data_IF_596729931181
#
_entry.id   IF_596729931181
#
_cell.length_a   1.000
_cell.length_b   1.000
_cell.length_c   1.000
_cell.angle_alpha   90.00
_cell.angle_beta   90.00
_cell.angle_gamma   90.00
#
_symmetry.space_group_name_H-M   'P 1'
#
loop_
_entity.id
_entity.type
_entity.pdbx_description
1 polymer ?
#
# COMPACT_ATOMS: atom_id res chain seq x y z
N UNK A 1 -16.44 -11.73 -13.22
CA UNK A 1 -15.56 -10.60 -13.81
C UNK A 1 -15.42 -9.54 -12.84
N UNK A 2 -13.37 -9.19 -12.59
CA UNK A 2 -13.48 -8.46 -11.77
C UNK A 2 -12.82 -7.09 -12.73
N UNK A 3 -13.41 -5.72 -12.10
CA UNK A 3 -12.12 -4.57 -12.51
C UNK A 3 -11.05 -4.49 -11.78
N UNK A 4 -10.02 -4.95 -12.90
CA UNK A 4 -8.73 -4.60 -12.28
C UNK A 4 -7.77 -3.28 -12.66
N UNK A 5 -6.50 -2.99 -12.42
CA UNK A 5 -5.70 -1.93 -12.71
C UNK A 5 -4.65 -3.09 -13.97
N UNK A 6 -4.61 -2.13 -14.85
CA UNK A 6 -3.53 -2.61 -15.78
C UNK A 6 -2.28 -1.87 -15.74
N UNK A 7 -1.53 -2.36 -15.62
CA UNK A 7 0.14 -1.59 -15.46
C UNK A 7 0.88 -2.02 -16.44
N UNK A 8 1.43 -1.12 -17.65
CA UNK A 8 2.13 -1.44 -18.89
C UNK A 8 3.30 -0.40 -18.33
N UNK A 9 4.58 -1.18 -18.39
CA UNK A 9 6.21 -0.49 -18.10
C UNK A 9 6.94 -1.00 -19.47
N UNK A 10 7.06 0.37 -19.73
CA UNK A 10 8.13 0.10 -21.14
C UNK A 10 9.74 0.47 -20.62
N UNK A 11 10.75 -0.16 -21.76
CA UNK A 11 12.16 -0.64 -20.81
C UNK A 11 12.43 1.46 -21.10
N UNK A 12 11.59 2.28 -22.45
CA UNK A 12 12.12 3.40 -22.59
C UNK A 12 11.88 4.28 -21.29
N UNK A 13 10.97 3.35 -20.10
CA UNK A 13 10.90 4.47 -18.97
C UNK A 13 9.20 4.60 -19.12
N UNK A 14 8.39 4.96 -20.11
CA UNK A 14 7.55 5.34 -20.41
C UNK A 14 6.27 4.38 -19.32
N UNK A 15 5.13 4.05 -18.60
CA UNK A 15 4.42 3.88 -18.06
C UNK A 15 3.03 4.60 -18.23
N UNK A 16 2.07 3.24 -18.66
CA UNK A 16 0.47 3.91 -18.84
C UNK A 16 0.16 2.64 -17.87
N UNK A 17 -0.85 3.74 -17.37
CA UNK A 17 -2.04 2.56 -16.29
C UNK A 17 -3.23 2.82 -16.69
N UNK A 18 -4.17 1.44 -16.92
CA UNK A 18 -5.69 1.65 -17.23
C UNK A 18 -6.15 0.41 -16.66
N UNK A 19 -8.04 0.59 -16.70
CA UNK A 19 -8.68 0.02 -16.15
C UNK A 19 -8.25 -1.49 -17.18
N UNK A 20 -8.81 -2.74 -16.36
CA UNK A 20 -9.19 -4.07 -17.51
C UNK A 20 -10.66 -4.73 -16.70
N UNK A 21 -11.17 -6.09 -17.43
CA UNK A 21 -12.09 -6.80 -16.63
C UNK A 21 -11.25 -8.39 -16.52
N UNK A 22 -10.96 -8.53 -15.65
CA UNK A 22 -10.46 -9.89 -15.24
C UNK A 22 -11.77 -10.90 -15.04
N UNK A 23 -11.49 -11.81 -16.41
CA UNK A 23 -12.52 -12.94 -16.28
C UNK A 23 -11.52 -14.15 -15.77
N UNK A 24 -12.04 -15.01 -14.40
CA UNK A 24 -11.15 -15.75 -13.46
C UNK A 24 -11.99 -17.23 -14.00
N UNK A 25 -13.14 -17.41 -15.03
CA UNK A 25 -12.96 -18.23 -15.51
C UNK A 25 -12.35 -18.29 -16.76
N UNK A 26 -11.60 -17.93 -17.00
CA UNK A 26 -10.53 -17.83 -18.59
C UNK A 26 -9.45 -17.54 -18.36
N UNK A 27 -9.10 -17.41 -17.02
CA UNK A 27 -8.20 -16.61 -16.66
C UNK A 27 -7.32 -15.54 -17.32
N UNK A 28 -8.35 -14.99 -17.74
CA UNK A 28 -7.74 -13.41 -19.02
C UNK A 28 -7.85 -12.21 -18.55
N UNK A 29 -7.17 -11.28 -18.69
CA UNK A 29 -7.45 -9.78 -18.50
C UNK A 29 -7.56 -9.29 -19.58
N UNK A 30 -9.07 -8.86 -20.10
CA UNK A 30 -9.50 -7.52 -21.40
C UNK A 30 -9.43 -6.72 -20.63
N UNK A 31 -8.03 -5.81 -22.02
CA UNK A 31 -7.64 -4.53 -22.03
C UNK A 31 -9.16 -3.75 -22.78
N UNK A 32 -9.30 -2.46 -22.38
CA UNK A 32 -9.65 -1.25 -22.68
C UNK A 32 -9.32 -1.11 -24.37
N UNK A 33 -10.37 -0.66 -25.60
CA UNK A 33 -9.51 -0.94 -26.65
C UNK A 33 -8.85 0.47 -27.04
N UNK A 34 -8.83 1.38 -26.18
CA UNK A 34 -7.86 2.51 -26.35
C UNK A 34 -6.23 1.83 -26.23
N UNK A 35 -6.31 1.39 -24.82
CA UNK A 35 -5.05 0.78 -24.72
C UNK A 35 -4.79 -0.15 -25.53
N UNK A 36 -5.33 -1.36 -25.83
CA UNK A 36 -4.95 -1.88 -26.87
C UNK A 36 -4.60 -1.26 -28.39
N UNK A 37 -4.99 0.24 -28.82
CA UNK A 37 -4.98 0.44 -30.18
C UNK A 37 -3.35 1.53 -29.73
N UNK A 38 -2.90 1.93 -28.50
CA UNK A 38 -1.58 2.20 -27.69
C UNK A 38 -0.74 1.29 -27.97
N UNK A 39 -0.98 0.01 -27.51
CA UNK A 39 -0.03 -1.16 -27.76
C UNK A 39 0.38 -0.96 -29.20
N UNK A 40 -0.57 -1.09 -30.12
CA UNK A 40 -0.47 -1.88 -31.82
C UNK A 40 0.29 -0.71 -32.02
N UNK A 41 0.44 0.60 -31.63
CA UNK A 41 1.01 1.79 -32.25
C UNK A 41 2.83 1.31 -31.48
N UNK A 42 2.85 1.41 -30.30
CA UNK A 42 4.00 1.89 -29.88
C UNK A 42 4.86 0.67 -29.66
N UNK A 43 4.51 -1.02 -30.38
CA UNK A 43 4.40 -2.44 -30.78
C UNK A 43 5.37 -2.61 -31.85
N UNK A 44 5.12 -1.15 -32.93
CA UNK A 44 6.13 -1.25 -33.59
C UNK A 44 7.44 -0.13 -33.40
N UNK A 45 7.42 0.36 -32.43
CA UNK A 45 9.07 1.33 -32.34
C UNK A 45 9.56 0.97 -30.82
N UNK A 46 8.94 0.26 -30.29
CA UNK A 46 9.82 -0.07 -28.78
C UNK A 46 9.47 -1.42 -28.64
N UNK A 47 10.73 -1.78 -27.49
CA UNK A 47 10.41 -3.41 -27.03
C UNK A 47 9.64 -3.53 -26.52
N UNK A 48 9.10 -4.88 -26.33
CA UNK A 48 8.59 -5.56 -25.14
C UNK A 48 8.32 -5.16 -24.02
N UNK A 49 7.04 -4.59 -23.46
CA UNK A 49 6.97 -4.13 -22.20
C UNK A 49 6.45 -4.70 -21.32
N UNK A 50 6.60 -5.08 -20.14
CA UNK A 50 6.46 -5.57 -18.99
C UNK A 50 5.14 -5.15 -18.70
N UNK A 51 3.92 -6.36 -18.58
CA UNK A 51 2.29 -5.81 -17.95
C UNK A 51 2.14 -6.51 -16.66
N UNK A 52 1.87 -5.81 -15.69
CA UNK A 52 0.98 -6.37 -14.74
C UNK A 52 -0.11 -5.66 -14.47
N UNK A 53 -1.02 -6.81 -13.59
CA UNK A 53 -2.44 -6.76 -13.14
C UNK A 53 -2.53 -6.73 -11.63
N UNK A 54 -3.35 -5.20 -11.42
CA UNK A 54 -3.46 -5.65 -9.84
C UNK A 54 -4.78 -5.44 -9.66
N UNK A 55 -5.14 -6.37 -8.45
CA UNK A 55 -6.88 -6.66 -7.76
C UNK A 55 -6.76 -7.06 -6.93
N UNK A 56 -7.52 -5.98 -5.61
CA UNK A 56 -7.41 -6.73 -4.03
C UNK A 56 -6.37 -7.08 -3.95
N UNK A 57 -5.04 -6.45 -3.73
CA UNK A 57 -3.70 -7.02 -3.21
C UNK A 57 -3.28 -8.04 -3.90
N UNK A 58 -3.46 -8.67 -5.25
CA UNK A 58 -2.82 -9.37 -5.99
C UNK A 58 -2.82 -8.56 -7.17
N UNK A 59 -1.19 -9.40 -7.56
CA UNK A 59 -0.06 -8.33 -8.46
C UNK A 59 -0.02 -9.96 -9.56
N UNK A 60 -0.66 -9.24 -10.99
CA UNK A 60 -0.35 -10.34 -11.68
C UNK A 60 0.80 -9.91 -13.18
N UNK A 61 1.76 -10.99 -13.58
CA UNK A 61 2.11 -11.19 -13.95
C UNK A 61 1.56 -11.30 -16.12
N UNK A 62 1.29 -10.49 -16.83
CA UNK A 62 0.24 -10.43 -17.85
C UNK A 62 1.44 -10.69 -18.85
N UNK A 63 0.80 -11.45 -19.91
CA UNK A 63 1.79 -11.93 -21.13
C UNK A 63 0.51 -11.73 -22.08
N UNK A 64 0.93 -10.99 -23.24
CA UNK A 64 0.04 -10.51 -24.25
C UNK A 64 -0.16 -12.28 -24.96
N UNK A 65 -1.62 -12.64 -25.28
CA UNK A 65 -1.94 -13.84 -25.71
C UNK A 65 -2.66 -13.98 -27.49
N UNK A 66 -3.37 -12.57 -27.05
CA UNK A 66 -3.71 -12.07 -28.46
C UNK A 66 -3.99 -10.52 -28.34
N UNK A 67 -4.26 -9.98 -29.63
CA UNK A 67 -4.79 -8.68 -29.98
C UNK A 67 -4.99 -7.63 -28.46
N UNK A 68 -6.39 -8.44 -28.26
CA UNK A 68 -7.66 -7.78 -27.66
C UNK A 68 -7.16 -8.63 -26.07
N UNK A 69 -6.51 -9.56 -25.43
CA UNK A 69 -6.29 -10.54 -23.99
C UNK A 69 -4.81 -10.70 -23.93
N UNK A 70 -4.98 -10.11 -22.92
CA UNK A 70 -3.98 -10.48 -21.87
C UNK A 70 -3.78 -11.78 -20.65
N UNK A 71 -2.78 -12.74 -21.59
CA UNK A 71 -2.91 -13.97 -20.02
C UNK A 71 -2.18 -13.76 -19.00
N UNK A 72 -3.53 -14.50 -18.08
CA UNK A 72 -2.50 -14.16 -16.59
C UNK A 72 -1.49 -15.44 -16.43
N UNK A 73 -0.06 -14.54 -16.64
CA UNK A 73 1.00 -16.41 -16.54
C UNK A 73 1.38 -16.57 -15.28
N UNK A 74 1.01 -15.35 -14.39
CA UNK A 74 1.64 -15.77 -12.90
C UNK A 74 1.26 -15.08 -11.90
N UNK A 75 0.06 -15.26 -11.19
CA UNK A 75 -0.74 -14.79 -9.71
C UNK A 75 0.52 -14.51 -9.11
N UNK A 76 1.21 -13.96 -8.12
CA UNK A 76 1.65 -13.05 -7.48
C UNK A 76 0.72 -12.54 -6.21
N UNK A 77 0.49 -13.02 -5.52
CA UNK A 77 -0.63 -12.72 -4.21
C UNK A 77 0.92 -11.55 -3.39
N UNK A 78 0.90 -10.89 -3.89
CA UNK A 78 1.80 -9.74 -3.60
C UNK A 78 0.79 -8.96 -2.46
N UNK A 79 1.06 -9.34 -1.39
CA UNK A 79 0.64 -9.46 -0.33
C UNK A 79 0.57 -8.11 0.36
N UNK A 80 -0.76 -7.53 0.27
CA UNK A 80 -1.08 -5.95 0.35
C UNK A 80 -0.31 -5.86 1.58
N UNK A 81 0.64 -5.06 2.02
CA UNK A 81 1.26 -5.17 3.31
C UNK A 81 0.12 -4.93 4.07
N UNK A 82 -0.52 -5.90 5.07
CA UNK A 82 -1.64 -6.02 5.70
C UNK A 82 -1.92 -4.76 6.78
N UNK A 83 -2.69 -3.78 6.67
CA UNK A 83 -2.51 -2.57 7.10
C UNK A 83 -3.10 -3.12 8.43
N UNK A 84 -2.55 -2.79 9.66
CA UNK A 84 -3.29 -3.08 10.88
C UNK A 84 -4.42 -2.94 10.78
N UNK A 85 -5.75 -3.48 11.85
CA UNK A 85 -6.66 -3.27 11.76
C UNK A 85 -7.30 -2.03 12.88
N UNK A 86 -6.02 -1.45 13.46
CA UNK A 86 -5.91 -0.04 13.65
C UNK A 86 -5.87 0.88 12.80
N UNK A 87 -4.48 0.40 11.43
CA UNK A 87 -4.60 1.41 10.81
C UNK A 87 -5.47 1.82 10.02
N UNK A 88 -6.43 0.91 9.71
CA UNK A 88 -7.56 0.88 8.85
C UNK A 88 -8.71 2.00 8.93
N UNK A 89 -8.67 2.04 10.46
CA UNK A 89 -9.82 2.91 10.82
C UNK A 89 -9.34 4.14 11.25
N UNK A 90 -7.80 4.61 11.44
CA UNK A 90 -7.48 6.05 11.95
C UNK A 90 -7.21 6.76 10.59
N UNK A 91 -6.45 5.37 9.63
CA UNK A 91 -6.05 6.51 8.55
C UNK A 91 -7.04 6.04 7.78
N UNK A 92 -7.41 7.83 7.04
CA UNK A 92 -8.60 7.62 5.86
C UNK A 92 -7.94 7.24 4.68
N UNK A 93 -8.76 6.18 3.45
CA UNK A 93 -8.22 6.12 2.69
C UNK A 93 -8.65 6.82 1.55
N UNK A 94 -8.82 8.08 1.92
CA UNK A 94 -9.34 9.35 1.36
C UNK A 94 -8.02 10.29 1.29
N UNK A 95 -6.81 10.27 2.45
CA UNK A 95 -5.94 10.99 2.57
C UNK A 95 -4.69 10.90 1.25
N UNK A 96 -4.20 11.65 0.86
CA UNK A 96 -3.39 12.20 -0.23
C UNK A 96 -1.97 11.82 0.34
N UNK A 97 -0.66 11.26 -0.41
CA UNK A 97 0.20 10.44 0.23
C UNK A 97 0.79 11.51 1.25
N UNK A 98 0.93 12.82 0.46
CA UNK A 98 1.63 13.82 1.59
C UNK A 98 0.98 14.50 2.86
N UNK A 99 -0.51 13.73 3.10
CA UNK A 99 -1.14 13.88 4.47
C UNK A 99 -0.57 12.64 5.01
N UNK A 100 -0.74 11.69 4.31
CA UNK A 100 -0.30 10.40 5.47
C UNK A 100 0.87 10.53 5.55
N UNK A 101 1.70 11.34 5.13
CA UNK A 101 3.74 11.15 5.38
C UNK A 101 3.09 12.20 6.84
N UNK A 102 2.76 13.40 6.93
CA UNK A 102 2.31 14.32 7.71
C UNK A 102 1.44 13.85 8.90
N UNK A 103 1.01 12.50 8.96
CA UNK A 103 0.26 12.35 10.19
C UNK A 103 1.14 11.18 11.01
N UNK A 104 1.82 10.45 9.84
CA UNK A 104 3.08 9.25 10.11
C UNK A 104 3.72 9.96 11.33
N UNK A 105 4.61 11.70 10.62
CA UNK A 105 5.58 11.94 11.58
C UNK A 105 4.84 12.70 12.32
N UNK A 106 3.55 13.06 12.58
CA UNK A 106 3.20 13.51 13.92
C UNK A 106 2.87 11.85 14.88
N UNK A 107 2.49 10.99 14.68
CA UNK A 107 2.12 9.75 14.98
C UNK A 107 4.09 9.11 15.70
N UNK A 108 4.96 9.49 14.92
CA UNK A 108 6.50 9.30 16.01
C UNK A 108 6.43 10.05 16.52
N UNK A 109 6.22 11.57 16.09
CA UNK A 109 6.62 12.65 17.44
C UNK A 109 5.81 11.90 18.82
N UNK A 110 4.67 11.70 19.01
CA UNK A 110 3.99 11.17 19.52
C UNK A 110 4.61 10.11 20.77
N UNK A 111 4.89 9.14 19.92
CA UNK A 111 5.53 7.65 20.37
C UNK A 111 6.91 8.22 21.23
N UNK A 112 7.70 9.06 20.27
CA UNK A 112 8.82 9.90 21.22
C UNK A 112 8.62 10.40 22.44
N UNK A 113 7.40 11.22 22.54
CA UNK A 113 6.98 11.95 23.94
C UNK A 113 6.53 11.37 24.67
N UNK A 114 5.93 9.99 24.55
CA UNK A 114 5.19 9.21 25.37
C UNK A 114 6.56 8.26 25.72
N UNK A 115 7.66 8.21 25.27
CA UNK A 115 8.92 7.66 25.88
C UNK A 115 9.43 8.57 26.77
N UNK A 116 9.70 9.45 26.22
CA UNK A 116 9.90 10.85 26.90
C UNK A 116 9.79 11.04 28.05
N UNK A 117 8.44 11.05 28.60
CA UNK A 117 7.26 11.19 29.24
C UNK A 117 7.50 9.56 30.70
N UNK A 118 7.58 8.29 29.80
CA UNK A 118 7.68 7.68 30.93
C UNK A 118 9.18 7.09 31.31
N UNK A 119 10.09 7.81 31.10
CA UNK A 119 11.49 7.99 32.15
C UNK A 119 11.49 9.66 32.59
N UNK A 120 10.82 10.84 32.59
CA UNK A 120 10.51 11.55 32.96
C UNK A 120 9.56 11.47 34.35
N UNK A 121 8.50 10.61 34.27
CA UNK A 121 7.80 10.36 35.00
C UNK A 121 8.22 9.28 36.55
N UNK A 122 9.01 8.11 35.73
CA UNK A 122 9.68 7.21 36.30
C UNK A 122 10.89 7.88 37.37
N UNK A 123 11.29 9.36 36.93
CA UNK A 123 11.97 10.07 37.55
C UNK A 123 11.72 10.90 38.32
N UNK A 124 10.58 11.44 38.24
CA UNK A 124 9.88 12.07 39.26
C UNK A 124 9.53 12.17 40.50
N UNK A 125 9.23 10.40 40.48
CA UNK A 125 8.56 10.03 41.79
C UNK A 125 9.16 9.90 42.98
N UNK A 126 8.24 10.27 43.66
CA UNK A 126 8.89 9.85 45.43
C UNK A 126 9.04 8.20 45.84
N UNK A 127 8.34 7.65 45.09
CA UNK A 127 8.23 6.00 45.70
C UNK A 127 7.46 5.65 44.44
N UNK A 128 7.88 3.94 44.29
CA UNK A 128 6.62 3.47 43.28
C UNK A 128 4.92 3.26 43.94
N UNK A 129 4.18 3.64 43.39
CA UNK A 129 2.77 3.52 43.41
C UNK A 129 2.05 2.43 42.34
N UNK A 130 1.14 1.74 42.72
CA UNK A 130 0.32 1.10 41.80
C UNK A 130 -0.13 1.99 40.49
N UNK A 131 -0.75 3.16 40.84
CA UNK A 131 -1.21 3.98 39.96
C UNK A 131 -0.41 3.99 38.73
N UNK A 132 0.92 4.66 39.51
CA UNK A 132 1.78 5.45 38.38
C UNK A 132 2.42 3.65 37.42
N UNK A 133 2.27 2.67 38.42
CA UNK A 133 2.65 1.75 36.86
C UNK A 133 1.54 1.67 36.25
N UNK A 134 0.26 1.85 36.42
CA UNK A 134 -0.75 1.63 35.25
C UNK A 134 -0.39 3.10 34.73
N UNK A 135 -0.63 4.41 35.14
CA UNK A 135 -0.05 5.30 33.90
C UNK A 135 1.86 5.06 33.23
N UNK A 136 2.14 4.72 33.68
CA UNK A 136 3.52 4.42 32.81
C UNK A 136 2.88 2.97 31.41
N UNK A 137 2.62 2.44 31.91
CA UNK A 137 1.98 1.25 31.45
C UNK A 137 0.42 1.56 30.07
N UNK A 138 -0.31 2.37 30.58
CA UNK A 138 -0.64 3.27 29.69
C UNK A 138 0.07 4.22 28.66
N UNK A 139 0.85 4.43 28.93
CA UNK A 139 2.19 5.30 27.98
C UNK A 139 2.55 4.53 27.28
N UNK A 140 2.94 3.44 27.37
CA UNK A 140 3.72 2.56 26.85
C UNK A 140 2.61 1.96 25.90
N UNK A 141 1.68 2.04 26.09
CA UNK A 141 0.18 1.36 25.18
C UNK A 141 0.42 2.66 23.55
N UNK A 142 0.13 3.53 24.44
CA UNK A 142 0.13 4.65 23.65
C UNK A 142 1.57 4.94 22.66
N UNK A 143 2.70 4.52 22.71
CA UNK A 143 3.73 4.99 22.20
C UNK A 143 3.37 3.63 21.44
N UNK A 144 3.36 2.69 21.72
CA UNK A 144 3.67 1.34 20.35
C UNK A 144 2.38 1.61 19.45
N UNK A 145 0.96 1.92 19.85
CA UNK A 145 0.00 1.96 19.12
C UNK A 145 0.31 3.69 18.12
N UNK A 146 0.96 4.57 18.60
CA UNK A 146 0.95 5.31 17.74
C UNK A 146 2.38 5.34 16.61
N UNK A 147 2.96 3.89 16.94
CA UNK A 147 4.37 4.12 16.28
C UNK A 147 3.68 3.09 15.15
N UNK A 148 3.39 2.05 15.30
CA UNK A 148 2.50 1.35 14.38
C UNK A 148 1.88 2.16 13.73
N UNK A 149 0.49 2.71 13.78
CA UNK A 149 -0.31 3.64 12.90
C UNK A 149 0.91 4.46 12.32
N UNK A 150 1.92 5.16 12.71
CA UNK A 150 2.84 6.24 12.22
C UNK A 150 3.34 5.25 10.74
N UNK A 151 3.78 3.84 11.17
CA UNK A 151 4.78 3.46 10.29
C UNK A 151 3.43 2.65 9.19
N UNK A 152 2.49 2.41 9.56
CA UNK A 152 1.60 2.14 8.60
C UNK A 152 1.06 3.25 7.80
N UNK A 153 0.76 4.37 8.39
CA UNK A 153 0.47 5.48 7.43
C UNK A 153 1.65 6.09 6.58
N UNK A 154 2.88 5.97 6.73
CA UNK A 154 4.02 6.64 5.68
C UNK A 154 4.11 5.46 4.58
N UNK A 155 4.05 3.86 5.21
CA UNK A 155 3.97 2.94 4.04
C UNK A 155 2.68 2.85 3.13
N UNK A 156 3.16 2.69 1.61
CA UNK A 156 2.18 2.43 0.86
C UNK A 156 2.36 4.03 -0.19
N UNK A 157 2.39 3.59 -1.75
CA UNK A 157 2.57 4.79 -2.52
C UNK A 157 0.44 4.46 -3.20
#
# INVERSE_FOLDING_TARGET
>A
MKLVEVCIEFPSGLSVVDRGTYAPDIGMVYISVRLRDFLAMVGQTESPPTITANWEGNEATLIQSTADSLAVLEVRVSGSPQRSWLSSRLIRSTWSKDQRQQYGRVCHALSVSAIVGIVGYANSAPGWTSQMVRNMAAMVVVAVITFVVGMDSMNGD
#
